data_IF_461451176994
#
_entry.id   IF_461451176994
#
_cell.length_a   1.000
_cell.length_b   1.000
_cell.length_c   1.000
_cell.angle_alpha   90.00
_cell.angle_beta   90.00
_cell.angle_gamma   90.00
#
_symmetry.space_group_name_H-M   'P 1'
#
loop_
_entity.id
_entity.type
_entity.pdbx_description
1 polymer ?
#
# COMPACT_ATOMS: atom_id res chain seq x y z
N UNK A 1 16.92 -49.20 -36.16
CA UNK A 1 15.36 -48.62 -36.97
C UNK A 1 14.73 -48.32 -35.94
N UNK A 2 14.80 -47.10 -36.04
CA UNK A 2 14.40 -46.07 -34.54
C UNK A 2 13.08 -45.69 -35.08
N UNK A 3 11.54 -45.55 -34.17
CA UNK A 3 10.90 -44.78 -35.05
C UNK A 3 10.63 -43.24 -34.16
N UNK A 4 10.84 -42.20 -34.53
CA UNK A 4 10.55 -41.11 -34.26
C UNK A 4 8.90 -41.02 -33.79
N UNK A 5 8.85 -40.02 -32.70
CA UNK A 5 7.64 -40.12 -32.11
C UNK A 5 7.33 -38.34 -32.41
N UNK A 6 6.47 -37.92 -32.85
CA UNK A 6 5.84 -36.70 -33.06
C UNK A 6 5.23 -36.10 -31.48
N UNK A 7 5.54 -35.01 -31.75
CA UNK A 7 4.83 -34.22 -30.45
C UNK A 7 3.46 -33.84 -30.71
N UNK A 8 2.30 -33.62 -30.45
CA UNK A 8 1.94 -32.67 -31.15
C UNK A 8 1.65 -31.66 -30.33
N UNK A 9 1.48 -30.71 -30.85
CA UNK A 9 1.34 -28.68 -30.16
C UNK A 9 0.00 -28.68 -29.88
N UNK A 10 -0.44 -28.67 -28.88
CA UNK A 10 -1.71 -28.41 -28.66
C UNK A 10 -1.86 -26.33 -28.22
N UNK A 11 -2.53 -26.03 -29.40
CA UNK A 11 -2.69 -24.53 -29.47
C UNK A 11 -4.01 -24.28 -28.67
N UNK A 12 -3.83 -23.74 -27.43
CA UNK A 12 -5.25 -22.99 -26.35
C UNK A 12 -5.45 -22.02 -26.57
N UNK A 13 -6.23 -21.68 -27.83
CA UNK A 13 -6.37 -19.77 -27.82
C UNK A 13 -7.45 -19.02 -26.82
N UNK A 14 -6.55 -18.19 -26.58
CA UNK A 14 -7.04 -16.99 -25.85
C UNK A 14 -8.03 -16.67 -26.47
N UNK A 15 -9.20 -15.96 -26.03
CA UNK A 15 -10.20 -14.98 -26.65
C UNK A 15 -9.54 -13.40 -25.91
N UNK A 16 -9.20 -12.72 -26.63
CA UNK A 16 -9.35 -11.31 -26.81
C UNK A 16 -10.38 -10.05 -26.50
N UNK A 17 -10.53 -9.96 -25.17
CA UNK A 17 -11.17 -8.77 -24.99
C UNK A 17 -10.62 -7.42 -25.36
N UNK A 18 -10.67 -6.61 -26.63
CA UNK A 18 -10.32 -5.83 -26.95
C UNK A 18 -10.80 -4.41 -25.88
N UNK A 19 -9.93 -3.56 -25.01
CA UNK A 19 -10.15 -2.63 -24.55
C UNK A 19 -9.70 -1.41 -25.83
N UNK A 20 -10.70 -0.74 -26.36
CA UNK A 20 -10.43 0.65 -26.71
C UNK A 20 -9.86 1.50 -25.88
N UNK A 21 -8.66 2.18 -25.65
CA UNK A 21 -8.26 2.90 -25.03
C UNK A 21 -6.75 3.35 -25.41
N UNK A 22 -6.42 4.65 -25.75
CA UNK A 22 -5.44 5.21 -26.15
C UNK A 22 -4.00 4.28 -26.86
N UNK A 23 -3.03 5.07 -26.62
CA UNK A 23 -1.68 4.06 -27.45
C UNK A 23 -0.86 3.83 -26.28
N UNK A 24 -1.42 2.58 -25.29
CA UNK A 24 -1.07 1.87 -24.16
C UNK A 24 0.10 1.45 -25.11
N UNK A 25 1.47 2.26 -24.52
CA UNK A 25 3.24 1.57 -24.78
C UNK A 25 2.61 -0.10 -24.95
N UNK A 26 2.80 -0.68 -25.73
CA UNK A 26 2.50 -1.88 -25.92
C UNK A 26 3.87 -3.04 -25.25
N UNK A 27 3.68 -3.58 -24.25
CA UNK A 27 4.46 -3.99 -23.20
C UNK A 27 5.71 -4.49 -24.19
N UNK A 28 6.82 -4.32 -23.60
CA UNK A 28 7.80 -4.51 -24.55
C UNK A 28 7.87 -6.31 -24.96
N UNK A 29 8.22 -7.00 -26.52
CA UNK A 29 8.32 -8.43 -26.66
C UNK A 29 9.27 -8.73 -25.73
N UNK A 30 8.52 -10.02 -24.78
CA UNK A 30 9.70 -10.82 -23.79
C UNK A 30 10.16 -12.01 -24.43
N UNK A 31 11.84 -11.59 -24.41
CA UNK A 31 12.70 -13.44 -24.65
C UNK A 31 12.25 -14.13 -24.15
N UNK A 32 12.57 -13.80 -22.39
CA UNK A 32 12.60 -14.66 -21.33
C UNK A 32 11.47 -14.35 -20.13
N UNK A 33 11.09 -15.23 -19.89
CA UNK A 33 10.31 -15.29 -18.15
C UNK A 33 10.68 -16.20 -16.88
N UNK A 34 10.94 -15.10 -15.65
CA UNK A 34 11.22 -16.11 -15.03
C UNK A 34 10.23 -15.82 -13.63
N UNK A 35 10.30 -17.01 -12.73
CA UNK A 35 9.13 -16.72 -11.56
C UNK A 35 8.92 -15.27 -10.70
N UNK A 36 9.92 -15.21 -9.90
CA UNK A 36 9.83 -14.59 -9.14
C UNK A 36 11.29 -13.28 -8.91
N UNK A 37 11.50 -12.50 -8.22
CA UNK A 37 12.92 -12.21 -8.10
C UNK A 37 13.99 -12.78 -7.64
N UNK A 38 14.00 -13.87 -6.62
CA UNK A 38 14.81 -14.72 -6.13
C UNK A 38 14.69 -15.13 -7.10
N UNK A 39 14.20 -15.90 -8.29
CA UNK A 39 15.00 -16.98 -9.33
C UNK A 39 15.33 -16.20 -10.23
N UNK A 40 15.01 -15.10 -10.53
CA UNK A 40 15.76 -13.80 -11.40
C UNK A 40 17.20 -13.83 -11.01
N UNK A 41 17.65 -14.00 -9.77
CA UNK A 41 18.92 -13.34 -8.87
C UNK A 41 19.63 -14.78 -9.31
N UNK A 42 19.07 -15.99 -9.33
CA UNK A 42 19.88 -17.01 -9.39
C UNK A 42 20.19 -17.42 -11.05
N UNK A 43 19.33 -16.35 -11.82
CA UNK A 43 19.74 -17.09 -13.37
C UNK A 43 20.92 -16.58 -13.72
N UNK A 44 21.12 -17.13 -14.77
CA UNK A 44 22.16 -17.27 -15.86
C UNK A 44 22.39 -17.04 -17.19
N UNK A 45 23.29 -16.39 -18.32
CA UNK A 45 23.03 -16.58 -19.76
C UNK A 45 21.83 -15.84 -20.41
N UNK A 46 21.04 -14.55 -19.41
CA UNK A 46 19.62 -14.62 -19.71
C UNK A 46 20.87 -13.30 -20.23
N UNK A 47 19.61 -12.66 -21.65
CA UNK A 47 20.00 -11.62 -22.34
C UNK A 47 18.56 -10.83 -22.59
N UNK A 48 18.50 -9.90 -23.58
CA UNK A 48 17.22 -9.15 -24.37
C UNK A 48 16.79 -8.56 -22.97
N UNK A 49 15.08 -8.86 -23.11
CA UNK A 49 13.95 -8.24 -22.15
C UNK A 49 13.51 -9.27 -21.58
N UNK A 50 13.70 -9.41 -20.35
CA UNK A 50 12.89 -10.73 -19.22
C UNK A 50 11.89 -10.19 -18.01
N UNK A 51 10.83 -10.97 -18.23
CA UNK A 51 9.69 -10.42 -17.10
C UNK A 51 9.76 -11.95 -16.13
N UNK A 52 9.78 -10.95 -15.01
CA UNK A 52 9.41 -12.13 -14.00
C UNK A 52 7.34 -11.93 -14.01
N UNK A 53 7.13 -13.16 -13.20
CA UNK A 53 5.61 -13.56 -13.28
C UNK A 53 5.24 -12.69 -12.33
N UNK A 54 5.82 -12.50 -11.11
CA UNK A 54 5.45 -12.10 -9.67
C UNK A 54 6.68 -11.37 -8.72
N UNK A 55 6.81 -11.16 -7.51
CA UNK A 55 7.88 -10.45 -6.92
C UNK A 55 8.54 -12.03 -6.04
N UNK A 56 7.25 -12.74 -5.63
CA UNK A 56 7.60 -13.67 -4.55
C UNK A 56 6.97 -14.85 -5.04
N UNK A 57 5.84 -14.36 -5.51
CA UNK A 57 5.32 -15.61 -6.27
C UNK A 57 4.80 -14.88 -7.02
N UNK A 58 4.37 -15.73 -8.14
CA UNK A 58 3.68 -15.86 -9.53
C UNK A 58 2.08 -15.74 -9.04
N UNK A 59 1.97 -14.15 -9.55
CA UNK A 59 0.24 -13.83 -9.50
C UNK A 59 0.23 -13.10 -8.41
N UNK A 60 1.08 -12.69 -7.38
CA UNK A 60 1.28 -11.48 -6.37
C UNK A 60 1.37 -9.86 -6.80
N UNK A 61 1.24 -10.06 -8.44
CA UNK A 61 1.06 -8.00 -8.92
C UNK A 61 2.53 -7.62 -8.74
N UNK A 62 3.44 -8.21 -8.44
CA UNK A 62 4.83 -7.87 -8.62
C UNK A 62 5.53 -8.09 -9.83
N UNK A 63 4.70 -8.81 -10.53
CA UNK A 63 5.30 -8.71 -12.11
C UNK A 63 6.07 -7.48 -12.58
N UNK A 64 7.38 -7.74 -12.97
CA UNK A 64 8.25 -6.29 -13.57
C UNK A 64 8.86 -6.79 -15.05
N UNK A 65 9.04 -5.69 -15.59
CA UNK A 65 10.43 -6.40 -16.90
C UNK A 65 11.55 -5.59 -16.41
N UNK A 66 12.55 -6.73 -16.88
CA UNK A 66 14.03 -5.73 -17.05
C UNK A 66 14.94 -6.22 -18.60
N UNK A 67 15.58 -5.27 -18.68
CA UNK A 67 16.85 -5.46 -19.70
C UNK A 67 17.91 -5.53 -18.98
N UNK A 68 18.41 -7.28 -19.91
CA UNK A 68 19.77 -7.37 -19.33
C UNK A 68 20.97 -6.79 -19.74
N UNK A 69 21.68 -6.37 -18.98
CA UNK A 69 22.96 -5.32 -18.75
C UNK A 69 24.04 -5.98 -18.46
N UNK A 70 25.45 -5.86 -18.94
CA UNK A 70 26.70 -6.02 -18.12
C UNK A 70 27.10 -5.30 -17.39
N UNK A 71 26.94 -4.07 -17.09
CA UNK A 71 27.41 -3.11 -16.07
C UNK A 71 25.74 -2.46 -15.00
N UNK A 72 25.78 -2.24 -13.92
CA UNK A 72 25.19 -1.38 -13.61
C UNK A 72 24.94 -0.32 -13.44
N UNK A 73 23.93 0.51 -13.65
CA UNK A 73 23.43 1.66 -13.94
C UNK A 73 24.43 2.71 -13.17
N UNK A 74 24.35 3.38 -13.14
CA UNK A 74 24.90 4.63 -12.12
C UNK A 74 24.32 5.62 -11.48
N UNK A 75 22.99 5.73 -11.92
CA UNK A 75 21.72 6.32 -11.89
C UNK A 75 21.14 5.56 -10.98
N UNK A 76 19.45 6.31 -10.25
CA UNK A 76 18.61 5.88 -9.79
C UNK A 76 18.28 4.12 -10.14
N UNK A 77 18.29 3.85 -11.56
CA UNK A 77 17.62 2.64 -11.66
C UNK A 77 18.86 1.61 -11.51
N UNK A 78 20.27 1.83 -11.41
CA UNK A 78 20.80 1.08 -10.17
C UNK A 78 20.75 0.68 -9.31
N UNK A 79 20.12 1.61 -8.23
CA UNK A 79 19.64 1.38 -7.02
C UNK A 79 18.66 0.08 -7.22
N UNK A 80 17.70 -0.31 -8.06
CA UNK A 80 16.39 -1.21 -8.10
C UNK A 80 17.10 -1.90 -9.47
N UNK A 81 18.34 -2.27 -9.49
CA UNK A 81 18.69 -3.14 -10.44
C UNK A 81 18.80 -4.56 -9.80
N UNK A 82 18.53 -5.87 -10.23
CA UNK A 82 18.68 -6.73 -9.75
C UNK A 82 20.12 -7.45 -10.21
N UNK A 83 20.90 -7.96 -9.88
CA UNK A 83 22.18 -8.72 -9.74
C UNK A 83 22.22 -10.25 -10.38
N UNK A 84 22.55 -10.46 -10.97
CA UNK A 84 22.44 -11.89 -11.66
C UNK A 84 23.66 -12.86 -11.28
N UNK A 85 23.50 -14.14 -11.44
CA UNK A 85 23.97 -15.58 -11.07
C UNK A 85 25.49 -15.07 -11.35
N UNK A 86 25.78 -14.53 -12.97
CA UNK A 86 26.63 -14.09 -13.85
C UNK A 86 27.25 -13.00 -14.00
N UNK A 87 27.49 -12.35 -12.80
CA UNK A 87 27.51 -11.33 -12.31
C UNK A 87 26.71 -9.87 -13.16
N UNK A 88 26.29 -10.22 -14.14
CA UNK A 88 25.28 -9.39 -15.21
C UNK A 88 24.41 -8.65 -14.15
N UNK A 89 23.47 -7.68 -14.93
CA UNK A 89 22.38 -7.38 -13.81
C UNK A 89 21.19 -7.18 -14.85
N UNK A 90 20.28 -7.46 -14.26
CA UNK A 90 18.58 -6.98 -14.91
C UNK A 90 17.97 -5.94 -14.26
N UNK A 91 17.56 -4.62 -15.23
CA UNK A 91 17.28 -3.25 -14.89
C UNK A 91 16.00 -3.14 -14.93
N UNK A 92 15.44 -2.81 -14.39
CA UNK A 92 13.92 -2.72 -14.83
C UNK A 92 14.03 -1.71 -15.82
N UNK A 93 12.50 -1.93 -16.91
CA UNK A 93 12.19 -0.88 -18.10
C UNK A 93 10.31 -1.19 -17.83
N UNK A 94 10.13 -0.25 -18.57
CA UNK A 94 8.85 0.20 -18.90
C UNK A 94 8.18 0.84 -17.14
N UNK A 95 9.02 1.16 -16.64
CA UNK A 95 8.02 1.59 -14.92
C UNK A 95 7.22 3.23 -15.35
N UNK A 96 6.11 3.49 -14.76
CA UNK A 96 5.33 4.88 -14.63
C UNK A 96 6.37 5.70 -14.22
N UNK A 97 5.90 6.67 -15.12
CA UNK A 97 7.00 7.95 -14.57
C UNK A 97 6.20 8.75 -13.88
N UNK A 98 4.86 8.91 -13.71
CA UNK A 98 4.20 9.95 -13.50
C UNK A 98 2.94 9.52 -12.55
N UNK A 99 2.34 10.34 -11.59
CA UNK A 99 1.15 9.71 -10.75
C UNK A 99 -0.17 9.32 -11.54
N UNK A 100 -0.86 8.09 -11.40
CA UNK A 100 -1.82 7.75 -11.78
C UNK A 100 -3.42 9.07 -12.06
N UNK A 101 -3.01 9.77 -10.86
CA UNK A 101 -4.26 10.07 -10.31
C UNK A 101 -3.80 11.91 -9.82
N UNK A 102 -4.97 12.60 -9.54
CA UNK A 102 -5.00 13.95 -9.13
C UNK A 102 -4.50 13.91 -7.21
N UNK A 103 -4.27 14.95 -6.79
CA UNK A 103 -3.74 14.87 -5.36
C UNK A 103 -5.31 15.37 -5.11
N UNK A 104 -5.75 14.26 -3.77
CA UNK A 104 -7.24 14.87 -3.24
C UNK A 104 -6.44 15.17 -1.47
N UNK A 105 -6.64 16.63 -1.56
CA UNK A 105 -6.09 17.80 -0.90
C UNK A 105 -7.22 17.78 -0.14
N UNK A 106 -8.06 17.35 0.51
CA UNK A 106 -9.13 16.73 1.82
C UNK A 106 -8.38 16.04 2.41
N UNK A 107 -8.30 14.38 1.58
CA UNK A 107 -7.55 13.44 2.21
C UNK A 107 -6.38 13.57 2.51
N UNK A 108 -5.63 14.48 1.81
CA UNK A 108 -4.31 14.80 2.48
C UNK A 108 -4.09 15.24 3.31
N UNK A 109 -5.05 16.85 3.45
CA UNK A 109 -5.07 17.43 4.79
C UNK A 109 -5.14 16.36 5.92
N UNK A 110 -6.16 15.79 5.90
CA UNK A 110 -6.11 14.62 7.38
C UNK A 110 -5.31 13.36 7.38
N UNK A 111 -4.76 12.90 6.14
CA UNK A 111 -3.65 11.98 6.51
C UNK A 111 -3.02 12.84 7.10
N UNK A 112 -2.24 13.66 6.87
CA UNK A 112 -1.30 14.88 7.59
C UNK A 112 -1.28 15.50 8.84
N UNK A 113 -2.70 15.68 9.39
CA UNK A 113 -3.32 15.51 10.28
C UNK A 113 -2.73 14.71 11.22
N UNK A 114 -3.19 13.67 11.37
CA UNK A 114 -3.25 12.42 11.99
C UNK A 114 -1.46 11.67 11.89
N UNK A 115 -1.04 12.27 11.16
CA UNK A 115 0.35 12.05 11.04
C UNK A 115 1.16 12.79 12.04
N UNK A 116 0.62 13.78 11.78
CA UNK A 116 1.49 14.76 13.21
C UNK A 116 1.50 14.40 14.07
N UNK A 117 0.01 14.07 14.86
CA UNK A 117 0.11 13.24 16.08
C UNK A 117 1.69 12.13 16.71
N UNK A 118 2.08 11.71 15.66
CA UNK A 118 2.88 10.42 15.77
C UNK A 118 3.91 11.48 16.03
N UNK A 119 4.40 12.10 15.22
CA UNK A 119 5.85 13.17 15.46
C UNK A 119 5.46 13.85 16.92
N UNK A 120 4.17 14.60 17.00
CA UNK A 120 4.06 14.97 18.71
C UNK A 120 3.97 13.81 19.48
N UNK A 121 3.76 12.75 19.78
CA UNK A 121 4.43 12.07 20.51
C UNK A 121 5.59 11.94 20.92
N UNK A 122 6.60 12.25 20.47
CA UNK A 122 7.66 12.87 20.40
C UNK A 122 8.63 11.60 20.81
N UNK A 123 9.38 11.51 22.00
CA UNK A 123 9.92 10.61 23.13
C UNK A 123 9.67 9.08 23.30
N UNK A 124 7.70 9.46 23.35
CA UNK A 124 6.88 8.22 23.20
C UNK A 124 7.06 7.07 22.55
N UNK A 125 7.79 7.22 21.35
CA UNK A 125 7.96 6.57 20.64
C UNK A 125 9.63 6.38 19.94
N UNK A 126 10.04 5.22 19.86
CA UNK A 126 11.46 4.90 19.51
C UNK A 126 11.06 3.91 18.45
N UNK A 127 12.33 4.16 17.31
CA UNK A 127 12.52 3.02 16.32
C UNK A 127 13.13 2.42 16.65
N UNK A 128 12.21 0.87 16.99
CA UNK A 128 13.13 -0.47 16.87
C UNK A 128 11.87 -1.78 16.18
N UNK A 129 12.48 -1.93 15.24
CA UNK A 129 11.97 -3.08 14.26
C UNK A 129 12.14 -4.46 14.86
N UNK A 130 12.22 -4.24 16.24
CA UNK A 130 12.58 -5.88 17.16
C UNK A 130 11.29 -5.78 17.89
N UNK A 131 10.18 -5.23 18.07
CA UNK A 131 9.48 -5.00 19.00
C UNK A 131 7.83 -4.66 18.32
N UNK A 132 6.95 -4.92 18.73
CA UNK A 132 5.37 -5.07 18.32
C UNK A 132 5.09 -3.27 18.36
N UNK A 133 3.88 -3.28 17.60
CA UNK A 133 3.51 -1.89 16.83
C UNK A 133 1.95 -2.26 16.72
N UNK A 134 1.14 -1.37 16.97
CA UNK A 134 -0.35 -1.45 16.89
C UNK A 134 -0.83 -2.40 15.67
N UNK A 135 0.15 -2.26 14.91
CA UNK A 135 -0.54 -3.01 13.37
C UNK A 135 -0.06 -4.35 13.62
N UNK A 136 0.25 -4.93 14.64
CA UNK A 136 0.45 -6.44 14.88
C UNK A 136 -0.92 -6.94 15.25
N UNK A 137 -1.55 -5.95 15.84
CA UNK A 137 -2.68 -6.51 16.78
C UNK A 137 -3.16 -6.78 18.33
N UNK A 138 -1.09 -6.41 19.13
CA UNK A 138 -1.63 -6.37 19.97
C UNK A 138 -1.73 -5.20 20.75
N UNK A 139 -2.13 -4.97 22.31
CA UNK A 139 -2.93 -3.81 22.80
C UNK A 139 -1.24 -3.62 23.19
N UNK A 140 -0.20 -2.17 22.97
CA UNK A 140 0.92 -2.17 23.04
C UNK A 140 1.00 -1.58 23.99
N UNK A 141 0.24 -1.08 24.77
CA UNK A 141 0.48 0.05 26.22
C UNK A 141 -0.03 -0.75 27.31
N UNK A 142 -0.97 -1.90 27.11
CA UNK A 142 -0.84 -3.06 28.47
C UNK A 142 0.29 -3.88 28.42
N UNK A 143 0.70 -4.72 27.24
CA UNK A 143 1.98 -5.30 26.80
C UNK A 143 3.11 -4.92 27.21
N UNK A 144 3.73 -3.82 26.70
CA UNK A 144 4.72 -3.08 26.99
C UNK A 144 5.09 -1.28 27.43
N UNK A 145 5.99 -1.14 28.05
CA UNK A 145 6.48 -0.31 28.49
C UNK A 145 7.01 0.85 27.27
N UNK A 146 6.61 2.39 27.79
CA UNK A 146 7.28 3.53 26.72
C UNK A 146 8.60 3.47 27.09
N UNK A 147 9.56 3.80 25.82
CA UNK A 147 8.96 4.60 25.21
C UNK A 147 9.00 3.05 24.17
N UNK A 148 7.72 3.23 22.98
CA UNK A 148 6.66 2.07 22.49
C UNK A 148 7.30 1.99 20.93
N UNK A 149 8.03 1.08 20.61
CA UNK A 149 8.47 0.65 19.02
C UNK A 149 7.62 1.27 18.24
N UNK A 150 8.55 1.75 16.83
CA UNK A 150 7.72 2.25 15.73
C UNK A 150 8.80 1.80 14.68
N UNK A 151 8.16 1.37 13.41
CA UNK A 151 9.26 1.80 12.51
C UNK A 151 8.66 2.84 11.09
N UNK A 152 9.35 3.02 10.24
CA UNK A 152 8.67 4.13 8.92
C UNK A 152 7.90 3.88 8.69
N UNK A 153 7.41 1.93 8.26
CA UNK A 153 6.59 1.45 7.38
C UNK A 153 5.56 1.05 8.71
N UNK A 154 5.75 0.91 9.66
CA UNK A 154 4.42 0.99 10.62
C UNK A 154 3.99 2.29 11.06
N UNK A 155 4.78 3.63 11.18
CA UNK A 155 4.15 4.95 11.09
C UNK A 155 3.44 5.08 9.69
N UNK A 156 3.78 4.36 8.40
CA UNK A 156 2.87 5.49 7.87
C UNK A 156 1.93 3.94 7.26
N UNK A 157 2.26 2.68 8.15
CA UNK A 157 1.05 2.06 7.70
C UNK A 157 -0.38 2.38 8.43
N UNK A 158 0.01 3.02 10.21
CA UNK A 158 -1.20 3.46 10.80
C UNK A 158 -1.75 4.63 10.44
N UNK A 159 -1.26 5.47 9.64
CA UNK A 159 -1.41 6.74 9.01
C UNK A 159 -2.70 6.02 7.86
N UNK A 160 -2.35 5.10 6.80
CA UNK A 160 -2.81 4.83 5.98
C UNK A 160 -3.64 3.97 6.27
N UNK A 161 -3.88 3.32 7.31
CA UNK A 161 -5.18 2.82 7.87
C UNK A 161 -6.05 3.89 8.71
N UNK A 162 -5.95 5.36 8.73
CA UNK A 162 -6.80 5.98 8.42
C UNK A 162 -6.56 6.19 10.37
N UNK A 163 -5.49 5.91 11.34
CA UNK A 163 -5.40 5.97 12.56
C UNK A 163 -4.31 7.21 13.08
N UNK A 164 -5.13 7.73 14.28
CA UNK A 164 -3.90 8.36 14.78
C UNK A 164 -3.19 8.24 16.10
N UNK A 165 -2.29 9.07 16.86
CA UNK A 165 -1.64 8.32 17.31
C UNK A 165 -2.72 7.75 18.90
N UNK A 166 -3.61 8.63 18.88
CA UNK A 166 -3.91 8.67 20.48
C UNK A 166 -5.24 7.33 20.26
N UNK A 167 -5.54 7.08 19.02
CA UNK A 167 -6.76 5.64 18.59
C UNK A 167 -5.75 4.29 18.35
N UNK A 168 -4.66 4.78 18.57
CA UNK A 168 -4.01 3.12 18.68
C UNK A 168 -4.01 2.86 19.52
N UNK A 169 -3.32 1.21 19.77
CA UNK A 169 -2.92 0.57 21.27
C UNK A 169 -1.70 1.00 21.77
N UNK A 170 -1.37 2.56 21.40
CA UNK A 170 0.06 3.05 22.12
C UNK A 170 -0.93 3.61 23.14
N UNK A 171 -2.09 3.95 22.99
CA UNK A 171 -3.31 5.05 24.05
C UNK A 171 -3.97 3.88 24.28
N UNK A 172 -4.62 3.49 23.49
CA UNK A 172 -6.35 3.29 23.90
C UNK A 172 -5.97 1.75 24.08
N UNK A 173 -7.10 0.77 24.53
CA UNK A 173 -7.39 -0.78 24.49
C UNK A 173 -7.22 -1.33 22.65
N UNK A 174 -7.39 -0.88 22.22
CA UNK A 174 -7.92 -1.27 21.04
C UNK A 174 -7.52 0.21 19.50
N UNK A 175 -7.68 -0.32 18.67
CA UNK A 175 -6.98 0.65 17.68
C UNK A 175 -8.83 1.05 16.82
N UNK A 176 -8.78 2.30 16.61
CA UNK A 176 -9.71 2.85 15.90
C UNK A 176 -9.61 3.77 14.68
N UNK A 177 -10.42 3.07 13.62
CA UNK A 177 -10.34 4.42 12.21
C UNK A 177 -11.23 5.71 12.42
N UNK A 178 -9.97 7.18 12.77
CA UNK A 178 -10.67 8.12 12.52
C UNK A 178 -10.67 8.83 11.59
N UNK A 179 -10.02 8.66 10.63
CA UNK A 179 -10.22 9.41 9.22
C UNK A 179 -10.00 8.70 8.21
N UNK A 180 -9.64 9.23 7.12
CA UNK A 180 -9.97 8.97 5.83
C UNK A 180 -8.39 8.06 5.78
N UNK A 181 -8.61 6.67 4.98
CA UNK A 181 -7.76 5.53 4.65
C UNK A 181 -7.93 4.83 3.41
N UNK A 182 -6.83 3.89 3.33
CA UNK A 182 -6.77 3.53 1.69
C UNK A 182 -7.19 2.38 2.23
N UNK A 183 -8.13 1.53 0.97
CA UNK A 183 -8.68 0.79 1.06
C UNK A 183 -7.55 -0.98 0.62
N UNK A 184 -6.94 -1.54 1.47
CA UNK A 184 -5.95 -2.62 1.08
C UNK A 184 -6.56 -3.92 0.69
N UNK A 185 -7.96 -4.01 0.87
CA UNK A 185 -8.85 -5.16 0.40
C UNK A 185 -8.95 -6.28 1.57
N UNK A 186 -8.24 -6.50 2.58
CA UNK A 186 -7.98 -7.58 3.25
C UNK A 186 -7.83 -6.35 5.19
N UNK A 187 -8.44 -7.16 5.67
CA UNK A 187 -7.66 -6.48 7.09
C UNK A 187 -6.04 -6.26 7.48
N UNK A 188 -5.59 -4.80 7.68
CA UNK A 188 -4.42 -4.41 7.76
C UNK A 188 -3.58 -5.40 8.63
N UNK A 189 -4.33 -5.60 10.29
CA UNK A 189 -3.36 -5.78 11.49
C UNK A 189 -2.77 -7.49 10.85
N UNK A 190 -1.70 -7.75 11.61
CA UNK A 190 -0.90 -8.58 11.40
C UNK A 190 -0.62 -8.68 10.04
N UNK A 191 -0.81 -7.68 8.79
CA UNK A 191 -0.61 -7.96 7.15
C UNK A 191 1.20 -7.85 7.26
N UNK A 192 1.86 -8.67 6.10
CA UNK A 192 2.80 -8.71 5.82
C UNK A 192 3.21 -7.41 5.16
N UNK A 193 1.97 -6.51 4.60
CA UNK A 193 2.12 -5.02 3.68
C UNK A 193 3.08 -4.31 4.78
N UNK A 194 3.28 -4.23 5.92
CA UNK A 194 4.02 -3.42 6.47
C UNK A 194 5.46 -3.57 7.32
N UNK A 195 6.00 -3.89 5.77
CA UNK A 195 7.41 -3.32 5.34
C UNK A 195 7.66 -2.64 4.25
N UNK A 196 8.77 -1.51 3.97
CA UNK A 196 8.80 -0.54 3.06
C UNK A 196 8.30 -1.21 1.83
N UNK A 197 9.04 -2.14 1.43
CA UNK A 197 9.32 -2.72 0.31
C UNK A 197 8.07 -3.42 -0.44
N UNK A 198 7.33 -4.34 0.72
CA UNK A 198 5.74 -5.04 0.75
C UNK A 198 4.72 -3.99 0.28
N UNK A 199 4.98 -2.94 1.21
CA UNK A 199 3.67 -1.65 0.90
C UNK A 199 4.04 -1.02 -0.51
N UNK A 200 5.51 -0.61 -1.26
CA UNK A 200 5.68 -0.53 -2.27
C UNK A 200 5.23 -1.47 -3.23
N UNK A 201 5.49 -2.76 -2.98
CA UNK A 201 4.71 -3.97 -3.76
C UNK A 201 3.39 -3.65 -4.07
N UNK A 202 2.71 -3.68 -3.03
CA UNK A 202 1.30 -3.27 -3.04
C UNK A 202 0.80 -2.48 -3.88
N UNK A 203 1.06 -1.04 -3.40
CA UNK A 203 0.82 0.38 -4.51
C UNK A 203 1.33 -0.49 -6.22
N UNK A 204 2.64 -0.83 -6.69
CA UNK A 204 3.11 -1.23 -7.49
C UNK A 204 1.60 -2.22 -8.31
N UNK A 205 1.81 -3.07 -7.36
CA UNK A 205 0.59 -4.20 -7.75
C UNK A 205 -1.61 -3.33 -8.16
N UNK A 206 -1.33 -2.44 -7.44
CA UNK A 206 -2.70 -1.48 -7.82
C UNK A 206 -2.83 -0.56 -8.92
N UNK A 207 -1.30 0.23 -9.64
CA UNK A 207 -1.21 0.70 -10.52
C UNK A 207 -0.71 2.23 -10.23
N UNK A 208 -0.63 2.41 -8.41
CA UNK A 208 -0.64 3.51 -7.53
C UNK A 208 1.13 4.06 -7.15
N UNK A 209 2.11 3.45 -8.28
CA UNK A 209 3.09 3.83 -7.50
C UNK A 209 4.13 4.06 -9.14
N UNK A 210 4.79 5.18 -9.04
CA UNK A 210 5.71 5.42 -10.20
C UNK A 210 7.36 5.55 -9.57
N UNK A 211 8.00 5.17 -10.69
CA UNK A 211 9.26 5.46 -10.52
C UNK A 211 9.53 7.03 -10.67
N UNK A 212 10.50 7.45 -10.03
CA UNK A 212 10.72 8.82 -9.54
C UNK A 212 11.79 9.59 -10.63
N UNK A 213 11.41 10.19 -11.72
CA UNK A 213 12.33 10.91 -11.96
C UNK A 213 12.92 12.16 -11.75
N UNK A 214 12.02 13.37 -11.52
CA UNK A 214 12.45 14.61 -11.65
C UNK A 214 12.09 15.09 -10.40
N UNK A 215 12.04 14.18 -8.96
CA UNK A 215 11.63 14.63 -7.69
C UNK A 215 10.22 16.04 -7.53
N UNK A 216 9.88 15.73 -8.60
CA UNK A 216 7.87 16.43 -8.33
C UNK A 216 7.32 15.38 -7.61
N UNK A 217 7.10 15.59 -6.52
CA UNK A 217 6.27 15.13 -5.20
C UNK A 217 5.17 16.44 -4.61
N UNK A 218 4.06 15.54 -4.25
CA UNK A 218 2.85 16.33 -3.84
C UNK A 218 3.07 15.98 -2.44
N UNK A 219 2.71 16.87 -1.73
CA UNK A 219 1.79 16.67 0.02
C UNK A 219 1.28 15.43 -0.41
N UNK A 220 1.34 14.10 0.86
CA UNK A 220 0.76 13.46 1.05
C UNK A 220 1.28 12.64 -0.07
N UNK A 221 1.80 12.43 -1.16
CA UNK A 221 2.73 11.42 -1.83
C UNK A 221 3.91 10.39 -0.88
N UNK A 222 3.44 9.11 -1.08
CA UNK A 222 4.70 8.43 -0.32
C UNK A 222 6.09 7.74 -0.82
N UNK A 223 7.09 8.71 -0.45
CA UNK A 223 8.46 8.35 -0.71
C UNK A 223 9.14 6.78 -0.48
N UNK A 224 9.47 6.35 -1.25
CA UNK A 224 10.19 4.99 -0.90
C UNK A 224 11.56 5.24 -1.59
N UNK A 225 12.45 4.41 -0.79
CA UNK A 225 13.88 4.88 -0.75
C UNK A 225 15.07 3.52 -0.72
N UNK A 226 15.67 3.10 -2.16
CA UNK A 226 16.08 1.82 -2.76
C UNK A 226 18.03 2.53 -2.61
N UNK A 227 18.41 1.10 -1.73
CA UNK A 227 19.54 1.15 -1.97
C UNK A 227 20.04 -0.39 -2.54
N UNK A 228 21.12 -0.77 -3.22
CA UNK A 228 21.52 -1.90 -3.41
C UNK A 228 21.91 -2.65 -2.67
N UNK A 229 21.63 -4.07 -2.44
CA UNK A 229 21.56 -5.28 -1.41
C UNK A 229 21.31 -4.71 0.01
N UNK A 230 19.96 -4.18 0.13
CA UNK A 230 19.29 -3.57 1.21
C UNK A 230 19.39 -4.67 2.32
N UNK A 231 20.30 -4.33 3.75
CA UNK A 231 20.09 -5.20 4.78
C UNK A 231 21.15 -6.43 4.31
N UNK A 232 21.93 -5.87 3.37
CA UNK A 232 23.15 -7.05 2.93
C UNK A 232 22.40 -8.21 2.24
N UNK A 233 20.99 -8.44 2.22
CA UNK A 233 20.57 -9.40 2.26
C UNK A 233 20.01 -10.27 0.77
N UNK A 234 21.06 -9.72 -0.13
CA UNK A 234 21.03 -10.82 -1.30
C UNK A 234 21.24 -11.94 -1.37
N UNK A 235 22.49 -12.16 -0.54
CA UNK A 235 22.93 -13.68 -0.49
C UNK A 235 21.86 -14.41 0.36
N UNK A 236 21.36 -13.77 0.88
CA UNK A 236 19.71 -14.66 1.90
C UNK A 236 18.94 -14.86 1.05
N UNK A 237 18.52 -13.83 0.40
CA UNK A 237 17.36 -14.07 -0.80
C UNK A 237 17.96 -14.85 -2.01
N UNK A 238 18.96 -15.15 -2.39
CA UNK A 238 19.51 -16.37 -3.43
C UNK A 238 19.15 -17.67 -2.22
N UNK A 239 19.69 -17.69 -1.35
CA UNK A 239 19.40 -19.00 -0.85
C UNK A 239 18.10 -19.72 0.35
N UNK A 240 17.07 -18.20 -0.49
CA UNK A 240 15.58 -18.05 -0.01
C UNK A 240 15.25 -18.20 1.55
N UNK A 241 16.17 -17.80 1.95
CA UNK A 241 16.79 -17.81 3.64
C UNK A 241 15.33 -16.31 4.22
N UNK A 242 14.96 -15.18 2.77
CA UNK A 242 14.69 -14.32 2.91
C UNK A 242 13.51 -13.62 1.72
N UNK A 243 12.58 -13.23 1.75
CA UNK A 243 12.01 -12.87 0.66
C UNK A 243 12.74 -11.67 0.25
N UNK A 244 12.78 -11.72 -1.72
CA UNK A 244 12.79 -10.55 -1.79
C UNK A 244 13.00 -9.45 -1.97
N UNK A 245 13.49 -7.87 -1.95
CA UNK A 245 12.73 -6.84 -1.51
C UNK A 245 12.47 -6.13 -2.69
N UNK A 246 11.29 -5.84 -3.27
CA UNK A 246 10.94 -5.22 -3.92
C UNK A 246 11.18 -3.39 -4.72
N UNK A 247 11.71 -3.57 -5.43
CA UNK A 247 12.71 -2.16 -6.09
C UNK A 247 14.30 -2.07 -4.66
N UNK A 248 14.71 -2.70 -4.48
CA UNK A 248 15.65 -2.88 -3.42
C UNK A 248 15.46 -1.79 -2.23
N UNK A 249 13.69 -1.64 -2.09
CA UNK A 249 13.53 -0.85 -0.92
C UNK A 249 13.64 -1.22 0.29
N UNK A 250 14.44 0.00 1.26
CA UNK A 250 15.18 -0.30 2.49
C UNK A 250 13.64 0.83 3.51
N UNK A 251 13.10 1.58 3.04
CA UNK A 251 12.95 2.70 3.45
C UNK A 251 11.52 3.64 2.87
N UNK A 252 10.79 4.32 3.96
CA UNK A 252 9.81 4.87 3.21
C UNK A 252 9.41 6.11 4.37
N UNK A 253 8.99 6.98 3.71
CA UNK A 253 8.54 8.33 4.40
C UNK A 253 7.04 9.07 3.50
N UNK A 254 6.18 9.74 4.86
CA UNK A 254 5.20 10.74 4.10
C UNK A 254 6.07 12.18 3.31
N UNK A 255 5.51 12.35 2.42
CA UNK A 255 6.28 13.54 1.87
C UNK A 255 5.06 14.61 2.08
N UNK A 256 5.11 15.88 2.89
CA UNK A 256 4.66 16.85 3.97
C UNK A 256 4.40 18.42 2.66
N UNK A 257 5.61 18.24 1.84
CA UNK A 257 5.34 19.65 1.05
C UNK A 257 6.97 20.28 1.51
N UNK A 258 7.07 21.25 0.83
CA UNK A 258 8.34 22.11 0.59
C UNK A 258 9.54 21.31 1.39
N UNK A 259 9.90 20.09 0.45
CA UNK A 259 10.78 19.12 0.69
C UNK A 259 11.27 18.67 1.98
N UNK A 260 9.91 18.36 2.67
CA UNK A 260 9.91 17.94 4.13
C UNK A 260 9.47 16.70 4.24
N UNK A 261 9.79 15.98 4.94
CA UNK A 261 9.32 14.49 5.31
C UNK A 261 8.97 13.94 6.55
N UNK A 262 7.93 13.08 7.04
CA UNK A 262 7.81 12.62 8.02
C UNK A 262 7.78 11.24 7.79
N UNK A 263 8.71 10.41 9.46
CA UNK A 263 9.33 9.32 9.00
C UNK A 263 9.48 8.53 10.38
N UNK A 264 9.87 7.32 10.54
CA UNK A 264 10.89 7.01 11.86
C UNK A 264 11.50 6.11 11.16
N UNK A 265 13.32 6.80 11.42
CA UNK A 265 14.63 5.86 10.52
C UNK A 265 15.38 5.95 11.24
N UNK A 266 15.94 6.60 12.65
CA UNK A 266 16.69 6.55 13.56
C UNK A 266 16.30 6.07 14.76
N UNK A 267 17.08 5.13 14.99
CA UNK A 267 17.36 4.28 16.46
C UNK A 267 17.66 5.72 17.29
N UNK A 268 16.40 5.45 18.65
CA UNK A 268 16.50 5.78 19.66
C UNK A 268 15.34 7.68 19.25
N UNK A 269 14.73 7.35 18.07
CA UNK A 269 14.00 9.08 17.91
C UNK A 269 12.42 8.12 17.35
N UNK A 270 11.58 8.61 17.70
CA UNK A 270 10.09 8.54 17.26
C UNK A 270 9.66 8.64 15.88
N UNK A 271 8.90 9.37 15.55
CA UNK A 271 8.65 9.95 14.32
C UNK A 271 8.99 11.35 14.37
N UNK A 272 9.94 11.76 13.14
CA UNK A 272 10.40 12.88 12.82
C UNK A 272 9.51 13.98 12.02
N UNK A 273 9.37 14.79 11.59
CA UNK A 273 9.25 15.72 10.55
C UNK A 273 10.48 16.42 10.31
N UNK A 274 11.15 16.23 9.37
CA UNK A 274 12.77 16.47 8.67
C UNK A 274 12.74 17.10 7.54
N UNK A 275 14.21 17.86 6.91
CA UNK A 275 14.07 18.14 5.78
C UNK A 275 14.19 17.39 4.88
N UNK A 276 14.04 17.09 3.57
CA UNK A 276 14.23 15.91 2.84
C UNK A 276 15.86 16.47 2.23
N UNK A 277 16.79 15.99 2.63
CA UNK A 277 18.18 16.60 2.26
C UNK A 277 18.75 15.96 1.14
N UNK A 278 19.72 16.44 0.49
CA UNK A 278 19.96 16.06 -0.66
C UNK A 278 20.43 14.76 -0.81
N UNK A 279 21.34 14.19 0.19
CA UNK A 279 21.53 12.40 0.08
C UNK A 279 20.28 11.91 0.29
N UNK A 280 19.61 11.71 1.34
CA UNK A 280 18.41 11.09 1.24
C UNK A 280 17.40 11.22 0.34
N UNK A 281 17.12 12.69 -0.41
CA UNK A 281 16.86 12.95 -1.91
C UNK A 281 17.23 11.66 -3.69
N UNK A 282 18.53 11.67 -3.07
CA UNK A 282 19.36 10.66 -4.08
C UNK A 282 18.63 9.25 -3.97
N UNK A 283 18.39 8.55 -2.50
CA UNK A 283 17.82 7.72 -2.76
C UNK A 283 16.19 6.89 -3.03
N UNK A 284 15.56 8.17 -3.09
CA UNK A 284 14.14 8.24 -3.73
C UNK A 284 14.06 7.78 -4.83
N UNK A 285 13.29 5.82 -5.07
CA UNK A 285 13.63 5.65 -6.14
C UNK A 285 11.94 5.32 -7.07
N UNK A 286 10.59 5.16 -5.89
CA UNK A 286 9.67 5.34 -6.31
C UNK A 286 8.76 6.04 -5.50
N UNK A 287 7.41 6.37 -6.02
CA UNK A 287 6.62 7.37 -5.11
C UNK A 287 5.20 6.90 -5.25
N UNK A 288 4.40 6.45 -4.23
CA UNK A 288 3.34 6.27 -4.69
C UNK A 288 2.25 7.56 -3.93
N UNK A 289 1.00 7.60 -5.11
CA UNK A 289 -0.41 8.49 -4.48
C UNK A 289 -1.08 7.86 -4.52
N UNK A 290 -1.91 7.44 -2.59
CA UNK A 290 -2.91 6.51 -2.04
C UNK A 290 -4.08 6.80 -2.54
N UNK A 291 -5.24 5.99 -2.89
CA UNK A 291 -6.17 6.73 -3.24
C UNK A 291 -6.41 6.18 -1.54
N UNK A 292 -7.57 7.60 -1.79
CA UNK A 292 -8.00 7.95 0.05
C UNK A 292 -10.13 7.35 -0.16
N UNK A 293 -10.33 6.79 0.83
CA UNK A 293 -11.58 6.22 0.76
C UNK A 293 -11.97 7.50 2.10
N UNK A 294 -13.56 7.95 1.97
CA UNK A 294 -13.98 8.39 2.93
C UNK A 294 -14.01 8.14 3.94
N UNK A 295 -13.93 9.14 5.11
CA UNK A 295 -14.32 9.13 6.39
C UNK A 295 -15.41 8.38 7.14
N UNK A 296 -15.64 7.16 8.07
CA UNK A 296 -17.44 6.47 7.76
C UNK A 296 -17.48 6.03 6.87
N UNK A 297 -17.05 5.45 5.56
CA UNK A 297 -17.28 4.42 4.87
C UNK A 297 -16.68 3.04 4.94
N UNK A 298 -17.83 2.15 5.15
CA UNK A 298 -17.74 0.92 5.14
C UNK A 298 -17.06 0.67 3.34
N UNK A 299 -16.22 -0.42 3.43
CA UNK A 299 -15.24 0.24 2.11
C UNK A 299 -16.24 -1.16 1.08
N UNK A 300 -17.66 -0.81 0.73
CA UNK A 300 -18.38 -1.18 -0.40
C UNK A 300 -17.84 -0.53 -1.60
N UNK A 301 -17.04 -1.21 -2.31
CA UNK A 301 -16.94 -1.36 -3.86
C UNK A 301 -18.31 -0.85 -4.24
N UNK A 302 -18.59 0.02 -5.19
CA UNK A 302 -19.49 0.15 -6.09
C UNK A 302 -19.76 -0.50 -7.09
N UNK A 303 -20.75 -1.46 -6.85
CA UNK A 303 -20.79 -2.13 -8.17
C UNK A 303 -21.25 -1.10 -9.48
N UNK A 304 -20.61 -1.70 -10.28
CA UNK A 304 -21.09 -0.76 -11.99
C UNK A 304 -22.89 -0.88 -11.93
N UNK A 305 -23.42 -0.01 -12.07
CA UNK A 305 -24.73 0.15 -12.03
C UNK A 305 -24.49 -0.51 -13.35
N UNK A 306 -25.94 -1.34 -13.84
CA UNK A 306 -25.76 -2.13 -15.09
C UNK A 306 -25.85 -1.13 -16.12
N UNK A 307 -25.17 -1.03 -17.13
CA UNK A 307 -25.41 -0.18 -18.26
C UNK A 307 -26.58 -0.21 -19.06
N UNK A 308 -27.75 0.58 -18.95
CA UNK A 308 -28.89 0.47 -19.93
C UNK A 308 -28.17 1.18 -20.84
N UNK A 309 -28.41 0.43 -22.00
CA UNK A 309 -28.34 0.58 -23.59
C UNK A 309 -29.00 1.85 -23.62
N UNK A 310 -28.86 2.78 -24.14
CA UNK A 310 -29.62 3.97 -24.88
C UNK A 310 -30.93 3.69 -25.74
N UNK A 311 -31.93 3.63 -25.79
CA UNK A 311 -32.88 2.71 -27.05
C UNK A 311 -33.21 4.49 -27.21
N UNK A 312 -32.60 4.56 -28.83
CA UNK A 312 -33.03 5.64 -30.03
C UNK A 312 -34.01 5.82 -30.32
N UNK A 313 -34.71 6.79 -30.38
CA UNK A 313 -35.83 7.69 -30.30
C UNK A 313 -37.15 7.35 -31.15
N UNK A 314 -37.84 7.53 -30.75
CA UNK A 314 -39.38 7.71 -31.44
C UNK A 314 -39.99 8.73 -31.07
N UNK A 315 -40.71 9.98 -31.57
CA UNK A 315 -41.77 10.54 -31.99
C UNK A 315 -42.93 10.82 -31.07
N UNK A 316 -42.76 12.24 -30.54
CA UNK A 316 -44.14 13.15 -30.32
C UNK A 316 -44.81 12.96 -29.91
N UNK A 317 -45.63 13.75 -28.35
CA UNK A 317 -47.10 13.21 -28.25
C UNK A 317 -47.29 13.38 -26.84
N UNK A 318 -47.81 15.07 -26.73
CA UNK A 318 -48.33 15.56 -25.39
C UNK A 318 -49.89 16.43 -25.89
N UNK A 319 -50.42 16.74 -24.79
CA UNK A 319 -50.72 16.27 -23.01
C UNK A 319 -52.07 16.19 -23.13
N UNK A 320 -52.31 15.99 -21.55
CA UNK A 320 -53.54 16.04 -20.83
C UNK A 320 -53.68 15.68 -19.64
N UNK A 321 -53.78 16.39 -18.27
CA UNK A 321 -54.57 15.92 -17.41
C UNK A 321 -53.68 15.39 -15.86
N UNK A 322 -53.48 16.52 -15.00
CA UNK A 322 -53.68 15.88 -13.67
C UNK A 322 -54.70 16.83 -13.17
N UNK A 323 -55.91 16.76 -11.97
CA UNK A 323 -55.49 16.03 -10.62
C UNK A 323 -56.47 15.32 -9.87
N UNK A 324 -56.74 14.54 -8.56
CA UNK A 324 -56.81 15.36 -7.44
C UNK A 324 -56.99 14.02 -6.31
N UNK A 325 -56.66 14.29 -5.09
CA UNK A 325 -56.06 13.45 -4.07
C UNK A 325 -57.11 12.92 -2.93
N UNK A 326 -56.84 12.09 -2.05
CA UNK A 326 -57.42 11.81 -0.95
C UNK A 326 -56.43 10.86 0.18
N UNK A 327 -56.60 11.19 1.52
CA UNK A 327 -57.09 12.07 2.56
C UNK A 327 -56.47 11.19 3.71
N UNK A 328 -55.91 12.24 5.15
CA UNK A 328 -55.65 12.20 6.14
C UNK A 328 -56.52 12.90 7.53
N UNK A 329 -57.25 11.93 8.23
CA UNK A 329 -55.91 12.24 9.47
C UNK A 329 -55.49 11.23 11.11
N UNK A 330 -54.87 11.86 11.64
CA UNK A 330 -54.24 11.12 12.92
C UNK A 330 -55.52 11.36 14.09
N UNK A 331 -54.98 11.18 15.22
CA UNK A 331 -53.87 11.04 16.35
C UNK A 331 -53.96 10.23 17.34
N UNK A 332 -52.76 10.66 18.33
CA UNK A 332 -52.60 11.00 19.98
C UNK A 332 -52.65 9.71 21.02
N UNK A 333 -51.87 9.90 21.82
CA UNK A 333 -50.72 10.57 22.46
C UNK A 333 -50.15 9.40 23.78
N UNK A 334 -49.12 10.21 24.57
CA UNK A 334 -48.57 10.24 25.89
C UNK A 334 -48.49 8.36 26.96
N UNK A 335 -47.71 8.22 27.30
CA UNK A 335 -47.26 8.93 29.00
C UNK A 335 -45.74 8.07 29.44
N UNK A 336 -45.16 8.89 30.46
CA UNK A 336 -43.95 8.37 30.89
C UNK A 336 -44.23 8.89 32.52
N UNK A 337 -44.08 8.18 33.51
CA UNK A 337 -43.02 8.65 34.35
C UNK A 337 -42.21 7.24 34.85
N UNK A 338 -41.48 7.59 35.66
CA UNK A 338 -39.99 6.86 36.34
C UNK A 338 -40.67 6.68 37.79
N UNK A 339 -39.67 5.48 37.90
CA UNK A 339 -38.98 5.69 39.29
C UNK A 339 -37.91 5.22 39.83
N UNK A 340 -37.07 5.39 41.19
CA UNK A 340 -35.76 4.83 41.54
C UNK A 340 -35.88 4.04 42.69
N UNK A 341 -34.94 3.34 42.42
CA UNK A 341 -34.44 2.69 43.90
C UNK A 341 -33.16 1.57 44.13
N UNK A 342 -32.62 1.17 44.61
CA UNK A 342 -31.23 1.74 45.28
C UNK A 342 -30.54 0.98 45.45
N UNK A 343 -29.00 1.59 45.88
CA UNK A 343 -27.51 1.13 46.63
C UNK A 343 -27.98 1.28 48.24
N UNK A 344 -27.26 0.41 48.72
CA UNK A 344 -25.82 -0.56 48.99
C UNK A 344 -25.31 -1.27 49.80
N UNK A 345 -24.32 -1.43 49.96
CA UNK A 345 -23.45 -2.52 50.93
C UNK A 345 -22.13 -3.47 49.91
N UNK A 346 -20.93 -3.24 50.27
CA UNK A 346 -20.08 -4.25 50.90
C UNK A 346 -20.00 -4.15 52.04
N UNK A 347 -18.91 -5.37 52.76
CA UNK A 347 -17.86 -5.66 52.77
C UNK A 347 -17.26 -7.17 53.14
N UNK A 348 -16.10 -7.48 52.95
CA UNK A 348 -15.18 -7.84 53.65
C UNK A 348 -14.32 -8.71 53.53
N UNK A 349 -12.95 -9.54 53.67
CA UNK A 349 -12.17 -10.24 54.18
C UNK A 349 -12.21 -11.41 53.13
N UNK A 350 -10.71 -11.40 52.66
CA UNK A 350 -9.67 -12.30 53.19
C UNK A 350 -9.78 -13.47 52.83
N UNK A 351 -8.22 -14.39 52.46
CA UNK A 351 -6.54 -14.33 52.89
C UNK A 351 -6.06 -14.88 52.09
N UNK A 352 -4.94 -14.79 51.98
CA UNK A 352 -3.65 -16.00 52.05
C UNK A 352 -3.57 -17.30 50.89
N UNK A 353 -2.29 -17.20 49.92
CA UNK A 353 -1.47 -17.54 49.19
C UNK A 353 -0.27 -17.13 48.49
#
# INVERSE_FOLDING_TARGET
MVPIRTVKKVLIGAVAVAVIGSPANALPPVDSKVDTITDLMNASGLSGTVATRGEEQVGDGGAMYFRIADTQPSDRLGKISIPLADQRWAVPTSLPTAPPRAVDEAAVADALKRAQTFVDAGNELTWDATRQSPLSGVNVHATTSRPYAITCSQFLGMTLTGWDYSHTTYVADSNTRVGRWVDFGHDPVGSRIWQANNLASWFYAHGDLWFSQDQQYAPGDILFFSQQNPEASNSRVQRGEVGAYFGNIYHTALYVGDGKVMHARSKGLGVVLEDLNPSLAKDVTFVARPEWVPAGGDGATPTPAPVTTPAAPASSGSPSASPTPSTAPSPATDTVPATQTGRPGLPNTGIDG
#
